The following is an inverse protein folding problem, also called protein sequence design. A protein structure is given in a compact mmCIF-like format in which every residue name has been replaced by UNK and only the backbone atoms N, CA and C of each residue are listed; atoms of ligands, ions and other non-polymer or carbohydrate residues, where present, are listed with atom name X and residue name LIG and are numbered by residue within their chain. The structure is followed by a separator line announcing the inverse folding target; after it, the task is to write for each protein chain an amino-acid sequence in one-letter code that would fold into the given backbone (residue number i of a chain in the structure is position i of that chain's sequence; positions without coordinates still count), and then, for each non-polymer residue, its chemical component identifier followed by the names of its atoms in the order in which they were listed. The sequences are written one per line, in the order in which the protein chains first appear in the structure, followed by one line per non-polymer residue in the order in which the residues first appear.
data_IF_401392497492
#
_entry.id   IF_401392497492
#
_cell.length_a   1.000
_cell.length_b   1.000
_cell.length_c   1.000
_cell.angle_alpha   90.00
_cell.angle_beta   90.00
_cell.angle_gamma   90.00
#
_symmetry.space_group_name_H-M   'P 1'
#
loop_
_entity.id
_entity.type
_entity.pdbx_description
1 polymer ?
#
# COMPACT_ATOMS: atom_id res chain seq x y z
N UNK A 1 -3.24 -6.80 2.43
CA UNK A 1 -4.00 -5.41 2.05
C UNK A 1 -4.99 -5.80 3.71
N UNK A 2 -5.83 -6.52 3.54
CA UNK A 2 -7.19 -7.03 4.57
C UNK A 2 -6.17 -7.01 6.26
N UNK A 3 -5.26 -7.20 6.18
CA UNK A 3 -4.93 -7.64 7.51
C UNK A 3 -4.00 -6.69 7.72
N UNK A 4 -3.49 -6.17 7.21
CA UNK A 4 -3.39 -4.26 7.39
C UNK A 4 -4.06 -3.22 7.67
N UNK A 5 -5.48 -3.31 7.13
CA UNK A 5 -6.53 -2.58 7.57
C UNK A 5 -7.11 -2.99 9.10
N UNK A 6 -7.62 -4.47 9.11
CA UNK A 6 -7.55 -4.88 10.57
C UNK A 6 -6.57 -4.66 11.39
N UNK A 7 -5.72 -4.75 11.85
CA UNK A 7 -4.27 -4.29 12.50
C UNK A 7 -4.47 -2.64 12.11
N UNK A 8 -4.62 -1.70 11.19
CA UNK A 8 -4.34 0.02 11.26
C UNK A 8 -3.06 -0.25 10.37
N UNK A 9 -2.43 -0.93 10.59
CA UNK A 9 -1.06 -1.08 9.92
C UNK A 9 -0.21 0.25 9.02
N UNK A 10 -0.54 1.09 9.35
CA UNK A 10 -0.54 2.55 8.56
C UNK A 10 0.23 3.69 9.57
N UNK A 11 1.34 4.13 9.31
CA UNK A 11 2.07 5.18 9.92
C UNK A 11 2.22 6.19 9.16
N UNK A 12 2.02 6.67 8.32
CA UNK A 12 2.46 7.71 7.54
C UNK A 12 1.02 8.67 6.98
N UNK A 13 0.49 9.28 7.97
CA UNK A 13 -0.40 10.12 8.18
C UNK A 13 -0.21 11.84 8.16
N UNK A 14 -1.30 13.03 6.98
CA UNK A 14 -1.32 13.91 7.43
C UNK A 14 -2.22 14.39 6.94
N UNK A 15 -2.73 16.02 7.34
CA UNK A 15 -3.87 16.19 6.72
C UNK A 15 -5.14 15.56 6.39
N UNK A 16 -5.23 14.33 7.09
CA UNK A 16 -6.42 13.55 7.25
C UNK A 16 -6.37 12.61 6.25
N UNK A 17 -5.30 12.28 5.34
CA UNK A 17 -5.00 11.57 4.35
C UNK A 17 -3.95 10.37 4.82
N UNK A 18 -3.93 9.41 4.76
CA UNK A 18 -3.06 8.30 5.08
C UNK A 18 -2.36 7.53 3.65
N UNK A 19 -1.13 7.25 3.97
CA UNK A 19 -0.31 5.84 3.24
C UNK A 19 -0.66 4.75 3.50
N UNK A 20 -1.21 3.72 2.64
CA UNK A 20 -1.92 2.61 3.08
C UNK A 20 -0.71 1.43 2.71
N UNK A 21 0.42 1.80 3.25
CA UNK A 21 1.93 0.90 2.64
C UNK A 21 1.74 -0.18 1.74
N UNK A 22 1.15 0.40 0.39
CA UNK A 22 0.74 -0.49 -0.17
C UNK A 22 1.98 -1.36 -1.39
N UNK A 23 3.35 -0.79 -1.70
CA UNK A 23 4.30 -0.74 -1.90
C UNK A 23 5.45 -1.91 -0.89
N UNK A 24 5.48 -1.34 0.73
CA UNK A 24 5.42 -2.03 1.72
C UNK A 24 5.44 -3.55 2.10
N UNK A 25 3.92 -4.13 1.64
CA UNK A 25 2.50 -4.80 1.19
C UNK A 25 3.21 -5.97 0.54
N UNK A 26 3.57 -5.06 -1.24
CA UNK A 26 3.89 -5.94 -2.03
C UNK A 26 5.06 -6.24 -1.70
N UNK A 27 5.75 -5.85 -1.31
CA UNK A 27 7.46 -6.54 -0.83
C UNK A 27 7.54 -7.51 -0.03
N UNK A 28 6.56 -7.47 1.09
CA UNK A 28 6.59 -8.91 2.02
C UNK A 28 5.81 -10.02 1.22
N UNK A 29 5.05 -9.83 0.39
CA UNK A 29 4.68 -10.96 -0.69
C UNK A 29 5.85 -11.43 -1.61
N UNK A 30 6.22 -10.05 -2.59
CA UNK A 30 7.02 -10.35 -3.29
C UNK A 30 8.17 -11.17 -2.88
N UNK A 31 8.86 -10.96 -2.15
CA UNK A 31 10.18 -11.54 -1.00
C UNK A 31 9.98 -13.12 -0.86
N UNK A 32 8.74 -13.22 -0.14
CA UNK A 32 8.80 -14.65 0.13
C UNK A 32 8.71 -15.38 -0.73
N UNK A 33 7.59 -15.07 -1.71
CA UNK A 33 7.00 -15.99 -2.60
C UNK A 33 8.35 -16.07 -4.19
N UNK A 34 9.17 -15.34 -3.97
CA UNK A 34 10.34 -15.20 -5.01
C UNK A 34 11.33 -16.17 -4.30
N UNK A 35 11.59 -16.58 -3.29
CA UNK A 35 12.32 -17.39 -2.12
C UNK A 35 11.87 -18.57 -2.31
N UNK A 36 10.53 -18.89 -2.46
CA UNK A 36 9.83 -19.91 -2.45
C UNK A 36 9.60 -20.46 -3.56
N UNK A 37 9.70 -19.71 -5.00
CA UNK A 37 10.09 -20.27 -6.48
C UNK A 37 11.88 -20.71 -6.40
N UNK A 38 12.58 -20.06 -5.87
CA UNK A 38 13.95 -20.03 -5.73
C UNK A 38 14.45 -21.46 -5.49
N UNK A 39 13.54 -21.90 -4.66
CA UNK A 39 13.55 -23.32 -3.63
C UNK A 39 13.69 -24.15 -4.37
N UNK A 40 12.24 -24.27 -5.30
CA UNK A 40 11.37 -25.53 -6.14
C UNK A 40 12.61 -25.49 -7.03
N UNK A 41 13.05 -24.39 -7.66
CA UNK A 41 14.27 -24.43 -8.80
C UNK A 41 15.29 -24.73 -8.90
N UNK A 42 15.96 -24.90 -7.57
CA UNK A 42 16.99 -25.14 -6.70
C UNK A 42 18.23 -23.72 -7.65
N UNK A 43 17.58 -22.59 -7.03
CA UNK A 43 18.17 -21.40 -7.11
C UNK A 43 18.81 -20.63 -5.97
N UNK A 44 20.17 -20.34 -5.48
CA UNK A 44 20.78 -20.07 -4.27
C UNK A 44 20.92 -18.99 -4.66
N UNK A 45 20.93 -18.06 -5.74
CA UNK A 45 21.71 -16.04 -6.08
C UNK A 45 20.43 -15.53 -6.14
N UNK A 46 20.58 -14.49 -5.65
CA UNK A 46 19.05 -13.50 -5.95
C UNK A 46 19.51 -12.55 -6.04
N UNK A 47 19.73 -12.02 -7.47
CA UNK A 47 19.77 -10.88 -7.84
C UNK A 47 19.06 -9.56 -7.90
N UNK A 48 19.42 -8.42 -6.66
CA UNK A 48 18.34 -7.35 -6.85
C UNK A 48 18.80 -6.38 -6.72
N UNK A 49 17.66 -5.70 -7.71
CA UNK A 49 18.16 -4.57 -8.67
C UNK A 49 18.00 -3.07 -7.42
N UNK A 50 17.43 -3.49 -6.63
CA UNK A 50 16.84 -1.85 -5.83
C UNK A 50 18.01 -1.15 -5.27
N UNK A 51 17.63 0.07 -5.49
CA UNK A 51 18.82 1.69 -5.90
C UNK A 51 19.40 1.28 -3.90
N UNK A 52 20.61 1.51 -3.90
CA UNK A 52 21.12 1.48 -2.37
C UNK A 52 20.55 2.71 -1.24
N UNK A 53 20.12 3.50 -1.79
CA UNK A 53 19.45 5.12 -0.91
C UNK A 53 17.59 4.78 -0.31
N UNK A 54 17.02 3.90 -1.58
CA UNK A 54 16.05 3.33 -1.66
C UNK A 54 15.44 2.32 -0.13
N UNK A 55 14.26 2.17 -0.37
CA UNK A 55 13.35 1.21 1.34
C UNK A 55 14.21 -0.12 0.89
N UNK A 56 13.48 -0.85 -0.94
CA UNK A 56 13.70 -1.98 -1.10
C UNK A 56 14.19 -2.71 -0.89
N UNK A 57 16.22 -2.19 -0.75
CA UNK A 57 17.13 -2.74 -1.05
C UNK A 57 17.02 -3.77 0.49
N UNK A 58 16.58 -3.34 1.43
CA UNK A 58 15.96 -3.29 3.02
C UNK A 58 15.13 -4.50 2.87
N UNK A 59 13.97 -3.78 2.49
CA UNK A 59 12.76 -4.79 2.71
C UNK A 59 13.07 -6.62 1.86
N UNK A 60 13.51 -6.23 0.76
CA UNK A 60 14.13 -7.63 -0.14
C UNK A 60 14.94 -8.30 0.90
N UNK A 61 16.12 -7.88 1.57
CA UNK A 61 16.90 -8.21 2.06
C UNK A 61 16.91 -8.96 3.25
N UNK A 62 15.37 -8.53 4.24
CA UNK A 62 15.00 -8.99 5.67
C UNK A 62 14.23 -10.11 5.33
N UNK A 63 12.85 -9.82 4.12
CA UNK A 63 12.26 -11.31 3.78
C UNK A 63 12.94 -12.28 3.03
N UNK A 64 14.02 -12.16 2.19
CA UNK A 64 15.01 -13.23 1.77
C UNK A 64 15.45 -14.21 2.60
N UNK A 65 16.22 -13.22 3.80
CA UNK A 65 16.91 -13.98 4.68
C UNK A 65 16.05 -15.10 6.09
N UNK A 66 14.77 -14.01 5.85
CA UNK A 66 13.78 -14.61 6.70
C UNK A 66 13.18 -15.77 5.75
N UNK A 67 13.00 -16.07 5.05
CA UNK A 67 12.50 -16.98 4.09
C UNK A 67 13.33 -18.26 4.03
N UNK A 68 14.86 -17.93 3.49
CA UNK A 68 15.61 -18.69 3.39
C UNK A 68 17.08 -18.07 4.30
N UNK A 69 17.42 -18.10 5.20
CA UNK A 69 18.83 -17.75 6.04
C UNK A 69 20.09 -18.19 5.39
N UNK A 70 20.23 -18.94 4.14
CA UNK A 70 21.01 -19.60 3.21
C UNK A 70 21.55 -18.90 2.16
N UNK A 71 20.47 -17.85 2.23
CA UNK A 71 19.81 -16.75 0.57
C UNK A 71 21.01 -15.94 0.09
N UNK A 72 22.06 -16.65 -0.52
CA UNK A 72 22.60 -15.31 -1.48
C UNK A 72 22.51 -14.06 -2.15
N UNK A 73 22.59 -13.00 -1.82
CA UNK A 73 22.12 -11.83 -2.48
C UNK A 73 22.80 -11.11 -3.13
N UNK A 74 22.95 -10.71 -4.31
CA UNK A 74 23.62 -10.22 -5.08
C UNK A 74 23.13 -8.92 -4.99
N UNK A 75 23.58 -7.72 -4.89
CA UNK A 75 23.38 -6.39 -5.00
C UNK A 75 24.50 -5.55 -5.98
N UNK A 76 24.27 -5.44 -6.96
CA UNK A 76 24.47 -5.03 -8.56
C UNK A 76 24.91 -3.41 -7.90
N UNK A 77 24.01 -2.60 -7.26
CA UNK A 77 24.61 -1.23 -6.86
C UNK A 77 25.32 -1.45 -5.95
N UNK A 78 25.78 -2.10 -4.90
CA UNK A 78 26.54 -2.14 -3.90
C UNK A 78 28.18 -2.39 -4.77
N UNK A 79 27.59 -2.85 -5.81
CA UNK A 79 29.35 -4.06 -6.60
C UNK A 79 30.11 -2.56 -7.55
N UNK A 80 31.29 -1.91 -6.75
CA UNK A 80 31.96 -1.35 -7.36
C UNK A 80 32.22 -1.50 -9.54
N UNK A 81 32.59 -2.31 -9.09
CA UNK A 81 32.62 -2.77 -10.44
C UNK A 81 31.78 -2.70 -11.39
N UNK A 82 30.55 -3.28 -11.05
CA UNK A 82 29.19 -3.28 -11.68
C UNK A 82 29.24 -1.73 -12.10
N UNK A 83 28.73 -1.03 -11.37
CA UNK A 83 28.80 0.54 -11.30
C UNK A 83 29.80 1.59 -12.16
N UNK A 84 31.18 0.81 -12.51
CA UNK A 84 31.98 1.33 -12.94
C UNK A 84 31.74 1.15 -14.40
N UNK A 85 31.43 -0.09 -14.70
CA UNK A 85 30.73 -0.41 -16.06
C UNK A 85 29.82 0.05 -17.19
N UNK A 86 28.38 -0.30 -15.58
CA UNK A 86 27.03 -0.02 -16.46
C UNK A 86 26.70 1.42 -16.05
N UNK A 87 27.27 2.10 -15.26
CA UNK A 87 27.18 3.31 -15.17
C UNK A 87 25.51 3.46 -14.16
N UNK A 88 24.76 4.56 -14.23
CA UNK A 88 23.56 4.71 -13.94
C UNK A 88 22.87 3.99 -14.80
N UNK A 89 21.07 4.72 -14.34
CA UNK A 89 19.65 4.17 -15.30
C UNK A 89 20.23 4.56 -16.43
N UNK A 90 20.49 5.52 -16.73
CA UNK A 90 20.53 6.28 -18.20
C UNK A 90 21.71 5.36 -19.00
N UNK A 91 22.90 5.15 -18.66
CA UNK A 91 24.23 4.05 -19.16
C UNK A 91 23.74 3.03 -19.60
N UNK A 92 23.00 2.00 -18.47
CA UNK A 92 22.21 0.64 -18.66
C UNK A 92 21.35 0.58 -19.61
N UNK A 93 20.14 1.78 -19.55
CA UNK A 93 18.80 1.99 -20.96
C UNK A 93 20.01 1.88 -22.20
N UNK A 94 20.85 2.75 -22.40
CA UNK A 94 21.63 2.80 -23.63
C UNK A 94 22.71 1.82 -23.91
N UNK A 95 22.65 1.46 -23.24
CA UNK A 95 23.39 -0.43 -22.98
C UNK A 95 22.67 -1.62 -23.48
N UNK A 96 21.12 -1.58 -22.85
CA UNK A 96 19.92 -2.26 -23.13
C UNK A 96 19.87 -1.98 -24.82
N UNK A 97 19.51 -0.80 -25.36
CA UNK A 97 19.35 -0.22 -26.53
C UNK A 97 20.35 -0.97 -27.51
N UNK A 98 21.29 -0.40 -27.26
CA UNK A 98 22.79 -0.86 -27.86
C UNK A 98 22.81 -2.53 -28.34
N UNK A 99 22.45 -3.08 -27.51
CA UNK A 99 23.11 -4.82 -27.70
C UNK A 99 21.29 -4.95 -28.17
N UNK A 100 20.20 -4.43 -29.00
CA UNK A 100 19.09 -5.08 -29.09
C UNK A 100 18.32 -5.42 -28.23
N UNK A 101 18.59 -5.33 -26.98
CA UNK A 101 17.73 -5.63 -25.83
C UNK A 101 16.22 -5.33 -25.57
N UNK A 102 14.98 -5.97 -25.02
CA UNK A 102 13.94 -5.28 -24.67
C UNK A 102 13.99 -4.22 -23.40
N UNK A 103 14.01 -3.24 -24.32
CA UNK A 103 13.56 -1.68 -23.06
C UNK A 103 12.89 -0.99 -23.33
N UNK A 104 11.40 -1.10 -22.94
CA UNK A 104 10.45 0.30 -22.74
C UNK A 104 10.54 1.43 -21.97
N UNK A 105 11.01 1.92 -21.19
CA UNK A 105 11.21 2.82 -20.39
C UNK A 105 11.66 4.05 -20.89
N UNK A 106 11.12 5.09 -21.02
CA UNK A 106 11.77 6.01 -21.34
C UNK A 106 12.37 7.10 -20.22
N UNK A 107 13.46 7.64 -20.88
CA UNK A 107 14.53 8.51 -19.79
C UNK A 107 13.69 9.64 -19.23
N UNK A 108 13.15 9.96 -20.27
CA UNK A 108 11.80 11.15 -19.96
C UNK A 108 10.75 11.59 -19.11
N UNK A 109 10.46 10.31 -18.38
CA UNK A 109 9.62 10.59 -18.08
C UNK A 109 9.04 11.26 -16.30
N UNK A 110 8.68 12.06 -16.13
CA UNK A 110 8.52 12.90 -15.19
C UNK A 110 8.69 12.26 -13.68
N UNK A 111 8.23 11.44 -13.36
CA UNK A 111 8.24 10.15 -12.86
C UNK A 111 8.09 9.10 -12.26
N UNK A 112 8.58 8.36 -11.38
CA UNK A 112 8.36 6.83 -11.07
C UNK A 112 6.96 6.32 -10.81
N UNK A 113 7.10 5.23 -11.20
CA UNK A 113 5.61 4.60 -10.56
C UNK A 113 5.77 2.95 -10.11
N UNK A 114 5.37 2.88 -9.00
CA UNK A 114 5.61 1.27 -8.98
C UNK A 114 3.91 1.09 -8.03
N UNK A 115 3.02 -0.14 -8.81
CA UNK A 115 1.85 -0.31 -8.38
C UNK A 115 1.50 -2.03 -8.64
N UNK A 116 0.68 -1.94 -7.70
CA UNK A 116 0.16 -3.48 -7.45
C UNK A 116 -1.29 -3.71 -7.21
N UNK A 117 -1.81 -4.68 -6.72
CA UNK A 117 -3.15 -4.51 -6.69
C UNK A 117 -3.70 -3.28 -5.52
N UNK A 118 -3.25 -3.38 -4.50
CA UNK A 118 -3.53 -2.40 -3.32
C UNK A 118 -3.52 -1.08 -3.63
N UNK A 119 -2.47 -0.38 -4.64
CA UNK A 119 -2.19 0.92 -4.71
C UNK A 119 -1.07 1.31 -5.78
N UNK A 120 -0.70 2.45 -5.72
CA UNK A 120 0.16 2.96 -7.46
C UNK A 120 1.05 4.27 -6.14
N UNK A 121 2.34 4.38 -6.17
CA UNK A 121 3.44 5.02 -5.80
C UNK A 121 3.38 5.79 -7.19
N UNK A 122 3.72 6.93 -7.12
CA UNK A 122 4.67 7.86 -7.91
C UNK A 122 5.03 9.04 -7.30
N UNK A 123 6.82 8.67 -7.73
CA UNK A 123 7.76 9.26 -7.03
C UNK A 123 8.69 9.34 -7.65
N UNK A 124 10.30 10.10 -7.04
CA UNK A 124 11.51 10.68 -7.71
C UNK A 124 10.90 11.67 -8.66
N UNK A 125 12.23 11.98 -9.47
CA UNK A 125 12.53 13.25 -10.23
C UNK A 125 11.66 14.49 -9.89
N UNK A 126 10.86 14.99 -11.04
CA UNK A 126 10.09 16.11 -10.60
C UNK A 126 9.22 15.90 -9.27
N UNK A 127 8.85 15.13 -8.51
CA UNK A 127 8.06 15.04 -7.71
C UNK A 127 8.91 14.84 -6.32
N UNK A 128 10.19 15.08 -6.45
CA UNK A 128 11.11 15.47 -5.56
C UNK A 128 11.11 17.00 -5.07
N UNK A 129 10.71 17.80 -5.92
CA UNK A 129 10.35 19.18 -5.98
C UNK A 129 9.30 19.74 -5.12
N UNK A 130 9.05 20.09 -3.93
CA UNK A 130 7.75 20.47 -2.94
C UNK A 130 6.92 21.37 -3.76
N UNK A 131 7.25 22.38 -4.22
CA UNK A 131 6.65 23.11 -5.23
C UNK A 131 5.76 22.32 -6.57
N UNK A 132 6.33 21.30 -6.70
CA UNK A 132 5.75 20.25 -7.72
C UNK A 132 4.02 20.46 -7.69
N UNK A 133 2.87 20.14 -8.10
CA UNK A 133 1.75 20.35 -8.29
C UNK A 133 1.44 18.58 -8.35
N UNK A 134 0.50 18.13 -7.48
CA UNK A 134 -0.17 16.75 -7.28
C UNK A 134 -0.82 16.45 -8.68
N UNK A 135 -1.63 17.77 -9.48
CA UNK A 135 -1.82 17.39 -10.73
C UNK A 135 -0.69 17.13 -12.31
N UNK A 136 0.70 17.16 -11.91
CA UNK A 136 1.67 16.65 -12.40
C UNK A 136 1.87 14.59 -12.88
N UNK A 137 0.69 14.24 -11.90
CA UNK A 137 0.66 13.12 -12.04
C UNK A 137 -0.60 12.60 -12.59
N UNK A 138 -0.34 11.57 -13.34
CA UNK A 138 -1.44 10.79 -14.19
C UNK A 138 -2.02 9.37 -13.32
N UNK A 139 -2.83 9.63 -13.21
CA UNK A 139 -3.73 8.77 -11.96
C UNK A 139 -3.38 7.79 -12.79
N UNK A 140 -3.72 6.02 -12.16
CA UNK A 140 -3.85 4.68 -13.27
C UNK A 140 -4.94 3.54 -12.42
N UNK A 141 -4.88 4.31 -11.23
CA UNK A 141 -6.08 3.63 -10.19
C UNK A 141 -7.27 4.64 -10.27
N UNK A 142 -7.16 6.08 -10.14
CA UNK A 142 -8.16 6.84 -10.05
C UNK A 142 -8.34 7.90 -10.92
N UNK A 143 -8.85 8.27 -10.89
CA UNK A 143 -9.18 9.70 -11.83
C UNK A 143 -8.61 11.24 -11.63
N UNK A 144 -8.79 12.19 -12.10
CA UNK A 144 -7.86 13.50 -12.17
C UNK A 144 -9.04 13.76 -10.91
N UNK A 145 -9.55 13.98 -9.78
CA UNK A 145 -10.54 14.53 -9.17
C UNK A 145 -10.34 16.00 -9.55
N UNK A 146 -9.15 16.97 -9.33
CA UNK A 146 -8.73 18.18 -9.29
C UNK A 146 -9.53 18.91 -10.73
N UNK A 147 -9.52 17.94 -11.36
CA UNK A 147 -9.76 18.49 -12.67
C UNK A 147 -11.46 18.54 -13.25
N UNK A 148 -11.99 19.59 -13.43
CA UNK A 148 -13.58 19.92 -13.54
C UNK A 148 -14.15 19.22 -14.40
N UNK A 149 -13.65 19.13 -15.44
CA UNK A 149 -14.04 18.23 -16.83
C UNK A 149 -14.26 16.86 -16.68
N UNK A 150 -13.63 16.31 -15.63
CA UNK A 150 -13.78 14.99 -15.27
C UNK A 150 -15.00 14.87 -14.91
N UNK A 151 -16.09 13.56 -15.26
CA UNK A 151 -17.66 14.07 -14.57
C UNK A 151 -17.34 12.97 -13.22
N UNK A 152 -17.80 13.49 -12.35
CA UNK A 152 -17.79 12.64 -10.97
C UNK A 152 -19.36 12.67 -10.74
N UNK A 153 -19.88 11.16 -10.91
CA UNK A 153 -21.33 11.47 -10.21
C UNK A 153 -21.48 11.01 -8.72
N UNK A 154 -22.38 11.31 -7.77
CA UNK A 154 -22.21 11.06 -6.42
C UNK A 154 -23.16 9.17 -6.60
N UNK A 155 -22.36 8.37 -5.83
CA UNK A 155 -22.98 7.35 -5.10
C UNK A 155 -23.09 6.97 -4.02
N UNK A 156 -23.92 5.71 -3.59
CA UNK A 156 -24.04 5.18 -2.32
C UNK A 156 -23.69 3.78 -2.49
N UNK A 157 -22.27 3.51 -1.38
CA UNK A 157 -21.52 2.29 -1.84
C UNK A 157 -22.21 1.63 -0.64
N UNK A 158 -21.95 0.38 0.14
CA UNK A 158 -22.48 -0.67 1.19
C UNK A 158 -21.36 -1.29 1.35
N UNK A 159 -20.72 -1.77 2.31
CA UNK A 159 -19.82 -2.48 2.60
C UNK A 159 -20.46 -3.34 3.98
N UNK A 160 -19.73 -4.98 3.84
CA UNK A 160 -20.18 -5.61 5.19
C UNK A 160 -18.97 -5.83 5.35
N UNK A 161 -19.11 -6.19 6.58
CA UNK A 161 -18.06 -6.80 7.22
C UNK A 161 -17.96 -7.64 8.59
N UNK A 162 -17.74 -8.67 8.36
CA UNK A 162 -17.60 -10.00 9.14
C UNK A 162 -16.23 -10.35 9.67
N UNK A 163 -16.08 -9.95 11.44
CA UNK A 163 -15.18 -10.52 12.12
C UNK A 163 -13.72 -9.40 11.65
N UNK A 164 -13.88 -8.43 11.03
CA UNK A 164 -12.90 -7.23 10.52
C UNK A 164 -12.44 -7.54 9.11
N UNK A 165 -12.80 -8.61 8.62
CA UNK A 165 -13.67 -9.22 7.67
C UNK A 165 -13.95 -8.26 6.06
N UNK A 166 -13.67 -7.82 5.28
CA UNK A 166 -14.74 -7.43 4.45
C UNK A 166 -15.62 -8.36 3.33
N UNK A 167 -16.61 -8.85 3.28
CA UNK A 167 -17.33 -9.80 2.68
C UNK A 167 -18.30 -9.65 1.52
N UNK A 168 -18.54 -8.14 1.49
CA UNK A 168 -19.76 -8.09 0.44
C UNK A 168 -19.32 -6.49 0.13
N UNK A 169 -19.67 -6.06 -1.09
CA UNK A 169 -20.25 -4.53 -1.72
C UNK A 169 -21.34 -4.70 -2.38
N UNK A 170 -22.14 -3.56 -1.74
CA UNK A 170 -23.76 -3.70 -2.54
C UNK A 170 -24.38 -4.61 -2.88
N UNK A 171 -23.99 -5.40 -1.39
CA UNK A 171 -25.45 -7.09 -1.32
C UNK A 171 -24.53 -8.12 -2.03
N UNK A 172 -23.55 -7.40 -3.40
CA UNK A 172 -22.66 -8.97 -3.75
C UNK A 172 -21.21 -9.58 -2.84
N UNK A 173 -21.91 -11.29 -2.26
CA UNK A 173 -20.47 -11.75 -1.84
C UNK A 173 -19.52 -11.89 -2.39
N UNK A 174 -18.62 -11.59 -1.79
CA UNK A 174 -17.18 -12.43 -2.23
C UNK A 174 -16.35 -13.44 -1.75
N UNK A 175 -16.18 -14.57 -2.35
CA UNK A 175 -14.96 -15.54 -1.97
C UNK A 175 -14.22 -15.28 -2.56
N UNK A 176 -13.69 -14.37 -3.13
CA UNK A 176 -12.32 -14.43 -3.44
C UNK A 176 -11.80 -12.63 -2.98
N UNK A 177 -10.86 -12.48 -2.02
CA UNK A 177 -10.28 -11.38 -1.67
C UNK A 177 -9.54 -10.17 -2.58
N UNK A 178 -9.74 -11.05 -3.88
CA UNK A 178 -8.58 -10.02 -5.45
C UNK A 178 -9.80 -9.74 -5.61
N UNK A 179 -11.01 -10.25 -6.14
CA UNK A 179 -12.30 -9.35 -6.71
C UNK A 179 -12.44 -8.51 -5.45
N UNK A 180 -12.70 -8.44 -4.57
CA UNK A 180 -12.90 -8.09 -3.65
C UNK A 180 -12.31 -6.35 -3.91
N UNK A 181 -10.93 -6.38 -3.69
CA UNK A 181 -10.36 -5.26 -3.95
C UNK A 181 -10.75 -4.88 -4.58
N UNK A 182 -10.49 -5.76 -6.58
CA UNK A 182 -10.28 -4.87 -7.54
C UNK A 182 -11.95 -4.14 -7.65
N UNK A 183 -13.15 -5.00 -7.22
CA UNK A 183 -14.25 -4.04 -7.14
C UNK A 183 -14.40 -2.75 -6.24
N UNK A 184 -13.42 -2.80 -4.81
CA UNK A 184 -13.46 -1.75 -4.29
C UNK A 184 -12.80 -0.69 -5.00
N UNK A 185 -11.70 -1.35 -5.26
CA UNK A 185 -10.76 -0.43 -6.74
C UNK A 185 -11.23 0.37 -7.65
N UNK A 186 -12.31 -0.51 -8.08
CA UNK A 186 -13.39 0.21 -9.07
C UNK A 186 -13.92 0.98 -9.16
N UNK A 187 -14.64 0.98 -7.49
CA UNK A 187 -15.76 2.33 -7.39
C UNK A 187 -14.78 3.13 -6.93
N UNK A 188 -14.09 3.14 -6.05
CA UNK A 188 -13.20 4.48 -5.24
C UNK A 188 -12.42 5.09 -6.06
N UNK A 189 -11.90 4.44 -7.14
CA UNK A 189 -11.02 4.91 -8.00
C UNK A 189 -11.46 5.79 -9.14
N UNK A 190 -12.94 5.40 -9.52
CA UNK A 190 -14.08 6.51 -10.25
C UNK A 190 -14.17 7.73 -9.74
N UNK A 191 -14.07 8.19 -8.20
CA UNK A 191 -14.51 8.63 -7.58
C UNK A 191 -12.91 9.94 -7.58
N UNK A 192 -12.20 9.18 -7.84
CA UNK A 192 -10.53 9.72 -7.21
C UNK A 192 -10.22 9.49 -5.53
N UNK A 193 -11.37 8.39 -5.17
CA UNK A 193 -11.08 8.68 -3.28
C UNK A 193 -9.42 7.99 -3.44
N UNK A 194 -8.75 8.25 -1.75
CA UNK A 194 -7.66 7.35 -1.98
C UNK A 194 -6.42 7.81 -2.65
N UNK A 195 -6.20 9.15 -2.63
CA UNK A 195 -4.95 9.58 -3.48
C UNK A 195 -4.46 10.33 -2.69
N UNK A 196 -2.95 10.17 -2.19
CA UNK A 196 -2.58 11.49 -0.95
C UNK A 196 -0.89 11.91 -1.63
N UNK A 197 -0.89 12.92 -1.15
CA UNK A 197 0.72 13.42 -1.49
C UNK A 197 1.39 13.64 0.48
N UNK A 198 2.65 12.74 0.35
CA UNK A 198 2.92 12.48 1.71
C UNK A 198 4.54 12.82 1.69
N UNK A 199 5.18 12.55 3.10
CA UNK A 199 6.29 13.17 3.04
C UNK A 199 6.92 11.86 3.92
N UNK A 200 7.53 11.53 3.94
CA UNK A 200 8.00 9.57 4.50
C UNK A 200 9.31 10.40 4.25
N UNK A 201 9.50 9.38 5.97
CA UNK A 201 11.20 8.98 6.11
C UNK A 201 11.74 8.14 5.48
N UNK A 202 12.73 7.48 4.84
CA UNK A 202 13.00 6.48 4.50
C UNK A 202 13.67 5.32 5.29
N UNK A 203 13.87 4.18 5.41
CA UNK A 203 14.54 3.51 6.84
C UNK A 203 15.75 3.95 6.86
N UNK A 204 16.85 4.46 5.80
CA UNK A 204 17.79 5.58 6.01
C UNK A 204 17.64 6.81 6.28
N UNK A 205 16.22 7.37 7.19
CA UNK A 205 16.27 8.36 7.69
C UNK A 205 16.15 9.95 6.71
N UNK A 206 16.37 9.23 5.29
CA UNK A 206 16.08 10.16 4.49
C UNK A 206 14.81 10.81 4.07
N UNK A 207 14.38 12.27 3.87
CA UNK A 207 12.96 12.31 3.59
C UNK A 207 12.80 12.18 1.91
N UNK A 208 11.67 11.85 1.67
CA UNK A 208 10.94 11.79 0.55
C UNK A 208 9.58 12.26 0.27
N UNK A 209 9.32 12.39 -0.71
CA UNK A 209 8.12 12.52 -1.30
C UNK A 209 7.25 11.49 -2.15
N UNK A 210 6.26 11.27 -2.46
CA UNK A 210 5.25 10.17 -2.58
C UNK A 210 4.15 10.83 -3.12
N UNK A 211 3.52 10.80 -3.90
CA UNK A 211 1.86 10.56 -4.39
C UNK A 211 1.46 9.27 -4.46
N UNK A 212 0.61 8.72 -3.74
CA UNK A 212 0.05 7.59 -3.98
C UNK A 212 -1.22 7.38 -4.09
N UNK A 213 -1.74 6.80 -4.78
CA UNK A 213 -3.12 6.14 -4.83
C UNK A 213 -3.36 4.32 -4.29
N UNK A 214 -4.82 4.46 -3.40
CA UNK A 214 -4.76 3.31 -2.83
C UNK A 214 -6.60 3.17 -2.82
N UNK A 215 -7.69 3.15 -3.44
CA UNK A 215 -9.05 3.49 -4.00
C UNK A 215 -9.70 3.13 -2.76
N UNK A 216 -9.58 1.36 -3.25
CA UNK A 216 -10.07 0.32 -2.79
C UNK A 216 -9.32 0.22 -1.29
N UNK A 217 -8.45 0.34 -0.55
CA UNK A 217 -7.42 0.19 0.84
C UNK A 217 -8.26 1.42 1.60
N UNK A 218 -8.65 2.89 0.50
CA UNK A 218 -9.16 3.99 1.35
C UNK A 218 -10.54 3.55 1.46
N UNK A 219 -11.47 3.27 0.29
CA UNK A 219 -13.00 2.44 0.94
C UNK A 219 -13.12 1.78 2.07
N UNK A 220 -12.47 0.67 1.68
CA UNK A 220 -12.68 -0.29 2.97
C UNK A 220 -12.34 0.16 4.31
N UNK A 221 -11.24 1.13 4.48
CA UNK A 221 -10.69 1.61 5.94
C UNK A 221 -11.86 2.17 6.10
N UNK A 222 -11.92 3.56 5.23
CA UNK A 222 -13.09 4.22 6.19
C UNK A 222 -14.58 3.71 6.64
N UNK A 223 -14.53 2.53 5.87
CA UNK A 223 -16.05 1.82 6.27
C UNK A 223 -15.51 1.23 7.63
N UNK A 224 -13.90 0.60 7.90
CA UNK A 224 -13.64 -0.19 8.96
C UNK A 224 -13.76 0.98 10.60
N UNK A 225 -13.12 2.05 10.01
CA UNK A 225 -12.73 2.76 11.20
C UNK A 225 -14.21 3.67 11.52
N UNK A 226 -14.84 3.17 10.82
CA UNK A 226 -16.76 3.60 11.07
C UNK A 226 -17.16 2.70 12.36
N UNK A 227 -17.50 1.17 11.84
CA UNK A 227 -17.84 -0.05 12.73
C UNK A 227 -16.95 0.11 13.76
N UNK A 228 -15.60 0.48 13.65
CA UNK A 228 -14.26 0.19 14.72
C UNK A 228 -14.88 1.22 15.92
N UNK A 229 -15.06 2.66 15.76
CA UNK A 229 -16.00 3.61 16.34
C UNK A 229 -17.46 3.34 16.94
N UNK A 230 -17.83 2.68 16.56
CA UNK A 230 -19.36 2.40 16.56
C UNK A 230 -19.18 1.25 17.60
N UNK A 231 -18.34 0.39 17.77
CA UNK A 231 -18.63 -1.32 18.54
C UNK A 231 -17.69 -0.96 19.78
N UNK A 232 -16.36 -0.82 19.83
CA UNK A 232 -15.21 -0.37 20.51
C UNK A 232 -15.22 0.71 21.51
N UNK A 233 -14.78 1.26 22.75
CA UNK A 233 -14.94 2.51 23.25
C UNK A 233 -13.67 2.98 23.03
N UNK A 234 -13.38 4.33 23.96
CA UNK A 234 -12.22 5.04 23.45
C UNK A 234 -11.15 4.34 23.36
N UNK A 235 -10.87 4.17 24.62
CA UNK A 235 -9.41 3.51 24.89
C UNK A 235 -9.21 2.44 24.02
N UNK A 236 -10.14 1.73 23.65
CA UNK A 236 -9.31 0.62 22.47
C UNK A 236 -9.37 0.95 21.33
N UNK A 237 -10.62 2.13 20.76
CA UNK A 237 -9.80 2.66 19.68
C UNK A 237 -8.30 3.37 19.57
N UNK A 238 -7.72 4.01 20.44
CA UNK A 238 -6.79 4.66 20.83
C UNK A 238 -5.87 3.91 20.49
N UNK A 239 -6.13 2.75 21.41
CA UNK A 239 -4.89 1.26 21.04
C UNK A 239 -5.27 0.97 19.76
N UNK A 240 -5.85 0.51 19.39
CA UNK A 240 -6.02 0.14 18.09
C UNK A 240 -4.89 1.08 17.14
N UNK A 241 -5.43 2.76 16.90
CA UNK A 241 -4.67 3.56 16.10
C UNK A 241 -3.17 3.57 16.92
N UNK A 242 -2.77 3.54 18.42
CA UNK A 242 -1.42 3.64 18.39
C UNK A 242 -0.60 2.14 18.13
N UNK A 243 -0.95 1.16 18.55
CA UNK A 243 -0.49 -0.11 17.85
C UNK A 243 -0.15 -0.42 16.58
N UNK A 244 -1.49 0.49 16.03
CA UNK A 244 -1.74 0.05 14.43
C UNK A 244 -0.42 0.55 13.96
N UNK A 245 -0.38 2.35 14.18
CA UNK A 245 1.02 2.98 13.82
C UNK A 245 1.99 2.36 14.17
N UNK A 246 2.03 1.72 15.29
CA UNK A 246 3.25 1.11 15.40
C UNK A 246 3.87 -0.09 14.45
N UNK A 247 2.84 -0.96 13.93
CA UNK A 247 2.95 -2.10 12.90
C UNK A 247 3.40 -1.72 11.61
N UNK A 248 2.60 -0.22 11.49
CA UNK A 248 2.67 0.38 10.45
C UNK A 248 4.11 0.77 9.74
N UNK A 249 4.91 0.59 11.31
CA UNK A 249 6.45 1.49 10.90
C UNK A 249 7.15 0.13 10.63
N UNK A 250 7.14 -1.14 11.07
CA UNK A 250 7.20 -2.42 10.92
C UNK A 250 7.30 -2.89 10.01
N UNK A 251 6.00 -2.71 9.33
CA UNK A 251 5.53 -3.38 8.29
C UNK A 251 6.71 -2.22 6.65
N UNK A 252 6.53 -1.26 7.24
CA UNK A 252 7.58 -0.19 6.14
C UNK A 252 8.45 -0.39 6.12
N UNK A 253 9.24 -1.04 7.56
CA UNK A 253 10.86 -1.21 7.26
C UNK A 253 10.99 -3.02 6.52
N UNK A 254 10.23 -3.37 6.39
CA UNK A 254 10.09 -4.95 5.48
C UNK A 254 10.39 -5.76 6.82
N UNK A 255 9.33 -5.54 7.73
CA UNK A 255 9.54 -6.35 9.49
C UNK A 255 7.95 -7.01 9.55
N UNK A 256 7.28 -7.03 8.87
CA UNK A 256 6.04 -7.59 8.47
C UNK A 256 5.99 -8.96 9.31
N UNK A 257 6.75 -10.13 9.37
CA UNK A 257 6.86 -11.04 9.89
C UNK A 257 7.73 -11.74 11.41
N UNK A 258 8.22 -10.30 11.64
CA UNK A 258 9.41 -10.49 12.94
C UNK A 258 8.50 -10.11 14.26
N UNK A 259 8.95 -11.21 14.83
CA UNK A 259 7.99 -11.53 16.57
C UNK A 259 7.07 -10.63 17.00
N UNK A 260 7.73 -9.36 17.31
CA UNK A 260 6.95 -8.01 17.43
C UNK A 260 5.99 -7.62 16.82
N UNK A 261 6.08 -7.75 15.15
CA UNK A 261 4.93 -7.47 14.20
C UNK A 261 3.67 -8.54 14.62
N UNK A 262 4.17 -10.10 14.90
CA UNK A 262 3.21 -11.37 14.83
C UNK A 262 2.05 -10.87 16.42
N UNK A 263 2.87 -10.56 17.12
CA UNK A 263 2.46 -10.20 18.53
C UNK A 263 1.41 -8.75 18.09
N UNK A 264 1.55 -8.25 17.39
CA UNK A 264 1.17 -6.98 17.78
C UNK A 264 -0.83 -7.18 16.51
N UNK A 265 -0.63 -7.83 15.56
CA UNK A 265 -1.41 -8.34 14.34
C UNK A 265 -2.02 -9.28 15.01
N UNK A 266 -1.62 -10.41 15.87
CA UNK A 266 -2.45 -11.30 16.98
C UNK A 266 -3.55 -10.65 17.78
N UNK A 267 -2.85 -9.79 18.84
CA UNK A 267 -3.15 -8.71 19.78
C UNK A 267 -4.85 -7.87 18.84
N UNK A 268 -4.38 -7.08 18.01
CA UNK A 268 -5.49 -6.45 17.08
C UNK A 268 -6.63 -7.13 16.41
N UNK A 269 -6.03 -8.98 16.04
CA UNK A 269 -7.07 -9.34 15.16
C UNK A 269 -8.16 -9.69 16.27
N UNK A 270 -7.72 -10.11 17.47
CA UNK A 270 -8.28 -11.20 18.26
C UNK A 270 -9.29 -10.37 19.27
N UNK A 271 -8.65 -8.61 19.55
CA UNK A 271 -8.66 -8.14 20.48
C UNK A 271 -10.08 -7.01 20.08
N UNK A 272 -9.71 -6.40 18.81
CA UNK A 272 -10.40 -5.40 17.91
C UNK A 272 -11.28 -6.15 16.69
N UNK A 273 -10.59 -6.51 16.00
CA UNK A 273 -11.00 -7.08 14.88
C UNK A 273 -11.91 -7.83 14.92
N UNK A 274 -11.80 -9.09 15.47
CA UNK A 274 -12.76 -10.05 15.96
C UNK A 274 -14.12 -9.70 16.15
N UNK A 275 -14.40 -8.50 16.67
CA UNK A 275 -15.79 -7.92 17.30
C UNK A 275 -16.38 -7.06 15.79
N UNK A 276 -15.41 -6.69 14.74
CA UNK A 276 -16.37 -6.14 14.10
C UNK A 276 -17.25 -6.35 12.53
N UNK A 277 -17.94 -6.77 12.90
CA UNK A 277 -19.35 -7.29 12.09
C UNK A 277 -20.51 -5.94 11.80
N UNK A 278 -20.60 -5.57 10.77
CA UNK A 278 -21.58 -5.07 10.80
C UNK A 278 -21.52 -4.60 8.94
N UNK A 279 -22.44 -3.68 8.77
CA UNK A 279 -22.36 -2.97 7.21
C UNK A 279 -22.73 -1.75 7.48
N UNK A 280 -21.58 -0.81 6.62
CA UNK A 280 -21.99 0.82 6.52
C UNK A 280 -21.82 1.07 5.14
N UNK A 281 -22.79 1.88 4.64
CA UNK A 281 -23.05 2.65 3.47
C UNK A 281 -22.19 3.74 3.37
N UNK A 282 -21.84 4.04 2.74
CA UNK A 282 -20.90 5.50 2.28
C UNK A 282 -21.78 6.45 1.19
N UNK A 283 -21.88 7.71 0.90
CA UNK A 283 -21.88 8.10 -0.25
C UNK A 283 -20.77 9.17 -0.54
N UNK A 284 -20.17 8.34 -1.59
CA UNK A 284 -19.11 9.09 -2.86
C UNK A 284 -19.40 10.31 -3.49
N UNK A 285 -18.13 11.57 -2.91
CA UNK A 285 -18.46 12.09 -3.93
C UNK A 285 -16.78 12.40 -4.80
N UNK A 286 -17.20 13.71 -5.11
CA UNK A 286 -15.30 13.64 -5.64
C UNK A 286 -13.97 13.62 -4.74
N UNK A 287 -12.97 13.39 -5.35
CA UNK A 287 -12.10 12.97 -4.48
C UNK A 287 -12.15 12.49 -2.89
N UNK A 288 -12.17 12.99 -2.18
CA UNK A 288 -11.99 12.47 -0.85
C UNK A 288 -13.38 12.85 -0.01
N UNK A 289 -14.23 13.66 -0.50
CA UNK A 289 -15.27 13.85 0.09
C UNK A 289 -16.38 13.01 0.08
N UNK A 290 -16.52 12.48 1.10
CA UNK A 290 -17.50 11.20 1.75
C UNK A 290 -18.42 11.54 2.79
N UNK A 291 -19.79 11.07 2.92
CA UNK A 291 -20.80 10.74 4.16
C UNK A 291 -21.16 9.49 4.26
N UNK A 292 -20.93 9.24 5.82
CA UNK A 292 -21.46 7.99 6.69
C UNK A 292 -23.40 8.25 6.15
N UNK A 293 -23.82 7.28 5.51
CA UNK A 293 -25.23 7.59 5.40
C UNK A 293 -26.19 6.73 6.93
N UNK A 294 -25.35 5.50 6.57
CA UNK A 294 -26.01 4.42 7.20
C UNK A 294 -25.08 3.40 8.02
N UNK A 295 -25.45 3.06 9.21
CA UNK A 295 -23.87 1.91 10.03
C UNK A 295 -25.12 0.72 10.96
N UNK A 296 -25.10 -0.19 10.19
CA UNK A 296 -25.81 -1.50 11.47
C UNK A 296 -24.84 -2.66 11.32
N UNK A 297 -25.14 -3.08 12.57
CA UNK A 297 -24.23 -4.54 13.51
C UNK A 297 -25.01 -4.75 14.44
N UNK A 298 -24.44 -6.39 14.55
CA UNK A 298 -25.07 -6.68 15.69
C UNK A 298 -24.22 -5.82 17.35
N UNK A 299 -23.32 -5.76 17.11
CA UNK A 299 -22.60 -4.87 18.51
C UNK A 299 -22.21 -3.50 18.38
N UNK A 300 -23.14 -2.97 17.76
CA UNK A 300 -22.87 -1.83 17.96
C UNK A 300 -23.18 -1.24 19.77
N UNK A 301 -22.08 -0.25 19.83
CA UNK A 301 -22.57 -0.16 21.44
C UNK A 301 -23.62 1.44 21.37
N UNK A 302 -24.13 1.70 20.72
CA UNK A 302 -25.17 2.44 20.63
C UNK A 302 -26.75 2.66 20.93
N UNK A 303 -27.18 2.88 21.44
CA UNK A 303 -28.27 2.85 22.05
C UNK A 303 -29.46 3.85 21.69
#
# INVERSE_FOLDING_TARGET
GLAAIACGAFHIRSGGKQYFNTTPLGRAVTGTLLVRAMLHDNVEIWGDGSTYKGNDIERFYRYGLLANPNLRIYKPWLDADFVRELGGRKEMSEWLVANNLPYRDSVEKAYSTDANILGATHEAKDLENLDASIELVNPIMGVKFWDSSVAIASEDVKIQFVQGRPVAINGKDFSDVVALMDEANKIAGRHGLGMADQIENRIIEAKSRGIYEAPGMALLFIAYERLLSAIHNEDTVANYHAEGRRLGRLLYEGRWLDPQSLMLRESLTRWVASAITGEVTLRLRRGDDYSVINTTGPALSYH
#
